data_IF_133533098987
#
_entry.id   IF_133533098987
#
_cell.length_a   1.000
_cell.length_b   1.000
_cell.length_c   1.000
_cell.angle_alpha   90.00
_cell.angle_beta   90.00
_cell.angle_gamma   90.00
#
_symmetry.space_group_name_H-M   'P 1'
#
loop_
_entity.id
_entity.type
_entity.pdbx_description
1 polymer ?
#
# COMPACT_ATOMS: atom_id res chain seq x y z
N UNK A 1 -6.51 9.96 12.06
CA UNK A 1 -6.56 10.22 11.22
C UNK A 1 -6.15 11.58 10.04
N UNK A 2 -5.22 11.48 9.83
CA UNK A 2 -4.49 12.91 8.93
C UNK A 2 -5.50 12.98 7.51
N UNK A 3 -6.43 13.80 7.59
CA UNK A 3 -7.05 14.12 6.16
C UNK A 3 -6.38 15.12 5.35
N UNK A 4 -5.93 14.25 4.01
CA UNK A 4 -5.21 15.69 2.98
C UNK A 4 -6.10 16.22 2.03
N UNK A 5 -7.27 16.00 2.27
CA UNK A 5 -8.65 16.29 1.48
C UNK A 5 -9.66 15.71 1.77
N UNK A 6 -11.03 16.98 1.63
CA UNK A 6 -12.07 16.34 2.35
C UNK A 6 -12.02 14.82 1.82
N UNK A 7 -12.85 14.05 2.75
CA UNK A 7 -13.44 12.48 2.85
C UNK A 7 -11.87 11.91 2.22
N UNK A 8 -10.30 12.27 2.34
CA UNK A 8 -9.50 11.37 1.98
C UNK A 8 -8.35 11.34 2.57
N UNK A 9 -7.76 10.47 3.39
CA UNK A 9 -7.42 10.36 4.74
C UNK A 9 -5.52 9.62 4.28
N UNK A 10 -4.62 10.59 4.64
CA UNK A 10 -3.11 10.31 4.57
C UNK A 10 -2.81 8.63 4.95
N UNK A 11 -2.37 7.36 4.42
CA UNK A 11 -2.04 6.71 5.00
C UNK A 11 -0.32 6.11 4.75
N UNK A 12 -0.06 6.90 3.82
CA UNK A 12 1.68 6.62 3.44
C UNK A 12 2.16 7.13 2.44
N UNK A 13 2.93 7.27 2.00
CA UNK A 13 3.32 8.11 0.06
C UNK A 13 4.44 6.87 -0.14
N UNK A 14 4.32 7.18 -1.72
CA UNK A 14 4.93 6.20 -3.11
C UNK A 14 6.47 8.18 -2.57
N UNK A 15 7.61 7.16 -2.35
CA UNK A 15 8.41 8.10 -2.00
C UNK A 15 9.68 8.31 -3.53
N UNK A 16 10.05 9.01 -3.51
CA UNK A 16 11.35 9.56 -4.56
C UNK A 16 12.09 8.33 -5.18
N UNK A 17 12.48 8.23 -4.05
CA UNK A 17 13.78 7.05 -4.35
C UNK A 17 13.27 5.51 -5.01
N UNK A 18 11.85 5.24 -4.52
CA UNK A 18 11.09 4.33 -5.29
C UNK A 18 10.35 4.28 -6.36
N UNK A 19 10.05 5.59 -7.01
CA UNK A 19 9.67 5.81 -8.20
C UNK A 19 10.78 6.37 -8.94
N UNK A 20 11.56 6.63 -8.90
CA UNK A 20 12.78 6.85 -9.66
C UNK A 20 13.02 5.07 -10.23
N UNK A 21 13.28 3.75 -9.37
CA UNK A 21 13.94 2.75 -8.93
C UNK A 21 12.44 1.85 -10.24
N UNK A 22 11.09 1.99 -9.89
CA UNK A 22 10.20 1.55 -10.37
C UNK A 22 9.41 1.96 -11.51
N UNK A 23 10.11 3.10 -12.20
CA UNK A 23 9.26 3.72 -12.63
C UNK A 23 7.84 4.38 -12.26
N UNK A 24 7.38 4.41 -11.41
CA UNK A 24 5.96 5.17 -11.05
C UNK A 24 6.02 6.28 -10.09
N UNK A 25 4.80 6.91 -10.35
CA UNK A 25 4.45 8.52 -9.97
C UNK A 25 4.83 8.70 -8.53
N UNK A 26 5.61 9.54 -7.63
CA UNK A 26 5.79 9.29 -6.74
C UNK A 26 5.07 10.51 -5.84
N UNK A 27 4.16 10.46 -5.11
CA UNK A 27 2.55 11.05 -4.25
C UNK A 27 2.25 10.45 -3.07
N UNK A 28 1.53 11.33 -2.52
CA UNK A 28 0.88 10.90 -1.33
C UNK A 28 -0.26 9.74 -1.69
N UNK A 29 0.13 8.45 -0.19
CA UNK A 29 -1.11 7.22 -0.56
C UNK A 29 -2.44 7.89 0.64
N UNK A 30 -3.40 7.62 -0.32
CA UNK A 30 -4.76 8.33 0.30
C UNK A 30 -5.69 6.53 0.46
N UNK A 31 -6.54 7.24 1.47
CA UNK A 31 -8.14 6.12 1.80
C UNK A 31 -8.70 7.01 1.67
N UNK A 32 -10.15 6.55 1.65
CA UNK A 32 -11.60 7.15 1.48
C UNK A 32 -12.27 6.70 3.10
N UNK A 33 -13.22 7.91 3.62
CA UNK A 33 -14.16 7.49 4.62
C UNK A 33 -14.94 5.63 4.26
N UNK A 34 -15.53 5.65 3.08
CA UNK A 34 -16.17 4.76 2.85
C UNK A 34 -15.33 3.18 2.47
N UNK A 35 -14.05 3.80 2.22
CA UNK A 35 -13.79 2.34 2.20
C UNK A 35 -12.92 1.85 3.77
N UNK A 36 -12.55 2.82 3.85
CA UNK A 36 -12.23 2.58 5.39
C UNK A 36 -13.03 1.42 6.39
N UNK A 37 -14.61 2.05 6.14
CA UNK A 37 -15.62 1.84 6.42
C UNK A 37 -15.77 -0.07 6.33
N UNK A 38 -15.41 -0.18 4.98
CA UNK A 38 -15.65 -1.41 3.94
C UNK A 38 -14.30 -2.03 4.62
N UNK A 39 -13.17 -1.52 4.81
CA UNK A 39 -12.06 -2.79 5.40
C UNK A 39 -12.38 -3.29 6.77
N UNK A 40 -13.00 -2.22 6.99
CA UNK A 40 -13.56 -2.66 9.15
C UNK A 40 -14.09 -3.87 9.00
N UNK A 41 -15.31 -3.74 8.49
CA UNK A 41 -16.06 -4.68 8.23
C UNK A 41 -16.02 -6.37 7.44
N UNK A 42 -15.11 -5.89 6.50
CA UNK A 42 -14.83 -6.79 5.58
C UNK A 42 -13.83 -8.15 6.44
N UNK A 43 -12.77 -7.11 7.17
CA UNK A 43 -11.72 -7.95 8.01
C UNK A 43 -12.09 -7.63 9.92
N UNK A 44 -13.18 -7.89 10.01
CA UNK A 44 -13.67 -7.41 11.34
C UNK A 44 -12.87 -8.21 12.38
N UNK A 45 -13.17 -9.70 11.95
CA UNK A 45 -12.36 -10.55 13.13
C UNK A 45 -11.21 -10.41 13.42
N UNK A 46 -10.37 -10.24 12.18
CA UNK A 46 -8.62 -9.97 12.21
C UNK A 46 -8.12 -8.70 12.99
N UNK A 47 -9.09 -7.69 12.89
CA UNK A 47 -8.86 -6.33 13.50
C UNK A 47 -8.67 -6.87 14.47
N UNK A 48 -10.22 -7.08 14.93
CA UNK A 48 -10.47 -6.58 16.26
C UNK A 48 -9.15 -8.02 17.15
N UNK A 49 -8.81 -8.78 16.55
CA UNK A 49 -7.45 -9.68 17.00
C UNK A 49 -6.60 -9.31 17.20
N UNK A 50 -6.02 -8.56 16.25
CA UNK A 50 -4.80 -7.58 16.10
C UNK A 50 -4.88 -6.47 17.19
N UNK A 51 -6.34 -5.86 17.40
CA UNK A 51 -6.50 -4.54 18.13
C UNK A 51 -6.10 -3.30 17.64
N UNK A 52 -6.43 -3.31 16.50
CA UNK A 52 -5.90 -2.20 15.62
C UNK A 52 -7.42 -1.70 14.65
N UNK A 53 -7.28 -0.73 14.62
CA UNK A 53 -8.47 0.04 13.39
C UNK A 53 -8.52 -0.26 11.87
N UNK A 54 -8.88 -0.48 11.25
CA UNK A 54 -8.62 -0.76 9.82
C UNK A 54 -7.74 0.60 9.20
N UNK A 55 -8.12 1.92 9.89
CA UNK A 55 -7.25 2.99 8.72
C UNK A 55 -5.93 2.07 9.37
N UNK A 56 -5.44 2.22 10.91
CA UNK A 56 -4.08 1.37 10.80
C UNK A 56 -3.65 0.21 9.82
N UNK A 57 -4.53 -0.73 9.95
CA UNK A 57 -4.15 -1.59 9.29
C UNK A 57 -3.72 -1.39 7.96
N UNK A 58 -4.50 -0.23 7.18
CA UNK A 58 -4.19 0.57 5.81
C UNK A 58 -2.70 1.03 5.82
N UNK A 59 -2.49 2.09 6.99
CA UNK A 59 -1.40 2.73 7.05
C UNK A 59 -0.31 1.78 6.84
N UNK A 60 -0.46 0.50 7.90
CA UNK A 60 0.60 -0.51 8.28
C UNK A 60 1.57 -1.36 7.01
N UNK A 61 0.49 -1.45 6.08
CA UNK A 61 0.60 -1.91 4.50
C UNK A 61 1.69 -1.05 3.88
N UNK A 62 0.92 0.70 3.96
CA UNK A 62 1.39 2.05 3.31
C UNK A 62 2.73 1.70 3.73
N UNK A 63 3.23 1.37 5.26
CA UNK A 63 4.27 2.04 6.14
C UNK A 63 4.92 0.51 5.71
N UNK A 64 5.17 -0.35 5.38
CA UNK A 64 6.19 -1.38 5.89
C UNK A 64 6.01 -2.18 4.09
N UNK A 65 5.67 -1.75 3.60
CA UNK A 65 5.60 -3.14 1.71
C UNK A 65 6.76 -3.07 1.87
N UNK A 66 7.54 -4.09 1.06
CA UNK A 66 8.67 -4.34 1.12
C UNK A 66 9.10 -4.75 -0.84
N UNK A 67 8.00 -5.00 -1.46
CA UNK A 67 7.47 -5.04 -2.74
C UNK A 67 6.17 -4.24 -3.64
N UNK A 68 6.44 -3.78 -4.87
CA UNK A 68 5.23 -3.69 -5.20
C UNK A 68 5.37 -4.30 -6.85
N UNK A 69 4.11 -4.55 -7.16
CA UNK A 69 3.72 -5.33 -8.02
C UNK A 69 2.73 -4.76 -9.30
N UNK A 70 3.07 -4.66 -10.63
CA UNK A 70 2.64 -4.27 -11.25
C UNK A 70 1.09 -4.98 -11.55
N UNK A 71 0.02 -4.31 -11.68
CA UNK A 71 -1.78 -4.68 -11.95
C UNK A 71 -2.16 -3.71 -13.24
N UNK A 72 -3.15 -3.66 -12.84
CA UNK A 72 -3.79 -2.82 -14.74
C UNK A 72 -3.34 -1.50 -14.54
N UNK A 73 -3.57 -0.81 -15.97
CA UNK A 73 -3.41 0.44 -16.24
C UNK A 73 -3.23 1.48 -14.73
N UNK A 74 -3.06 2.01 -14.58
CA UNK A 74 -2.69 3.13 -13.41
C UNK A 74 -2.34 2.45 -11.82
N UNK A 75 -2.61 0.94 -12.09
CA UNK A 75 -2.74 0.40 -10.78
C UNK A 75 -1.47 -0.36 -10.56
N UNK A 76 -0.79 -0.21 -9.19
CA UNK A 76 -0.07 -0.84 -8.72
C UNK A 76 -0.11 -1.70 -7.16
N UNK A 77 0.20 -2.83 -7.02
CA UNK A 77 -0.05 -3.84 -5.48
C UNK A 77 0.81 -3.38 -4.74
N UNK A 78 0.61 -2.78 -3.50
CA UNK A 78 2.09 -2.72 -2.67
C UNK A 78 1.74 -4.54 -1.90
N UNK A 79 2.79 -4.93 -1.23
CA UNK A 79 2.84 -6.04 -1.18
C UNK A 79 3.89 -5.59 0.83
N UNK A 80 3.11 -6.18 1.77
CA UNK A 80 4.17 -6.29 3.08
C UNK A 80 3.78 -7.77 2.88
N UNK A 81 5.40 -8.24 2.95
CA UNK A 81 4.99 -9.89 3.21
C UNK A 81 5.31 -10.67 4.53
N UNK A 82 4.67 -11.25 4.66
CA UNK A 82 4.35 -11.77 6.22
C UNK A 82 5.71 -13.04 6.04
N UNK A 83 5.80 -13.83 7.25
CA UNK A 83 6.43 -15.12 7.32
C UNK A 83 5.20 -16.32 7.49
N UNK A 84 5.46 -17.57 6.40
CA UNK A 84 4.17 -18.25 7.08
C UNK A 84 2.66 -17.90 7.10
N UNK A 85 2.53 -16.56 6.27
CA UNK A 85 1.02 -15.82 6.09
C UNK A 85 1.21 -15.73 5.04
N UNK A 86 -0.15 -15.09 4.46
CA UNK A 86 -0.35 -14.83 3.46
C UNK A 86 -0.17 -13.63 3.74
N UNK A 87 0.48 -12.31 2.31
CA UNK A 87 1.01 -11.40 2.55
C UNK A 87 -0.27 -10.51 2.53
N UNK A 88 -0.04 -9.33 3.31
CA UNK A 88 -1.41 -8.39 3.39
C UNK A 88 -0.75 -7.15 1.87
N UNK A 89 -1.86 -7.13 1.11
CA UNK A 89 -1.41 -6.49 0.10
C UNK A 89 -2.80 -5.24 -0.28
N UNK A 90 -2.09 -4.13 -0.87
CA UNK A 90 -3.40 -3.22 -1.04
C UNK A 90 -2.87 -2.64 -2.36
N UNK A 91 -4.16 -2.81 -3.43
CA UNK A 91 -4.19 -2.16 -4.65
C UNK A 91 -4.32 -0.64 -4.09
N UNK A 92 -3.66 0.04 -5.32
CA UNK A 92 -3.80 1.66 -5.38
C UNK A 92 -3.59 2.23 -6.89
N UNK A 93 -4.23 3.05 -7.15
CA UNK A 93 -4.47 3.79 -8.26
C UNK A 93 -4.30 5.37 -8.64
N UNK A 94 -4.10 5.48 -9.64
CA UNK A 94 -3.03 6.93 -9.42
C UNK A 94 -4.42 7.77 -9.75
N UNK A 95 -4.77 9.09 -9.19
CA UNK A 95 -5.39 9.96 -9.46
C UNK A 95 -4.77 11.09 -9.34
N UNK A 96 -5.67 11.70 -9.92
CA UNK A 96 -5.22 13.13 -10.28
C UNK A 96 -6.32 14.31 -8.94
N UNK A 97 -5.82 15.29 -8.61
CA UNK A 97 -6.84 16.32 -7.36
C UNK A 97 -6.51 17.16 -7.68
N UNK A 98 -7.14 18.14 -8.94
CA UNK A 98 -6.34 19.95 -9.01
C UNK A 98 -4.83 19.22 -9.34
N UNK A 99 -4.61 18.64 -10.41
CA UNK A 99 -3.11 18.53 -11.05
C UNK A 99 -2.21 17.89 -9.88
N UNK A 100 -2.88 17.99 -8.86
CA UNK A 100 -2.12 16.65 -7.85
C UNK A 100 -2.18 15.36 -8.28
N UNK A 101 -1.06 14.99 -8.21
CA UNK A 101 -1.18 13.44 -7.97
C UNK A 101 -1.41 12.91 -6.94
N UNK A 102 -2.39 12.04 -6.96
CA UNK A 102 -2.24 10.57 -5.54
C UNK A 102 -2.39 9.41 -5.57
N UNK A 103 -2.07 8.26 -5.04
CA UNK A 103 -2.47 6.97 -5.34
C UNK A 103 -3.60 7.08 -3.95
N UNK A 104 -4.59 6.80 -4.70
CA UNK A 104 -5.95 5.93 -3.79
C UNK A 104 -6.14 4.39 -3.97
N UNK A 105 -6.55 3.85 -2.37
CA UNK A 105 -6.69 3.14 -2.31
C UNK A 105 -7.93 2.75 -3.01
N UNK A 106 -7.58 0.91 -3.69
CA UNK A 106 -8.85 0.72 -4.70
C UNK A 106 -9.15 -0.71 -3.80
N UNK A 107 -8.27 -1.11 -3.22
CA UNK A 107 -8.99 -2.56 -2.26
C UNK A 107 -7.46 -2.69 -1.45
N UNK A 108 -7.57 -4.01 -0.49
CA UNK A 108 -6.45 -4.22 0.11
C UNK A 108 -7.50 -5.70 1.21
N UNK A 109 -6.39 -6.78 1.05
CA UNK A 109 -6.67 -8.12 1.36
C UNK A 109 -5.45 -8.97 1.25
N UNK A 110 -5.16 -9.82 2.09
CA UNK A 110 -4.41 -10.62 2.19
C UNK A 110 -4.04 -11.45 0.95
N UNK A 111 -3.20 -12.18 0.65
CA UNK A 111 -2.95 -12.79 -0.84
C UNK A 111 -1.70 -14.04 -0.36
N UNK A 112 -1.69 -15.28 -0.57
CA UNK A 112 -1.17 -16.48 -1.04
C UNK A 112 -0.10 -16.23 -1.84
N UNK A 113 -0.33 -16.23 -3.34
CA UNK A 113 0.48 -15.93 -4.10
C UNK A 113 0.11 -14.52 -4.81
N UNK A 114 1.83 -14.42 -5.14
CA UNK A 114 1.81 -12.94 -5.44
C UNK A 114 3.32 -13.92 -6.84
N UNK A 115 2.89 -13.00 -8.22
CA UNK A 115 3.53 -13.36 -9.25
C UNK A 115 4.42 -13.04 -9.21
N UNK A 116 5.66 -13.38 -9.38
CA UNK A 116 7.42 -13.12 -9.27
C UNK A 116 7.63 -12.20 -10.56
N UNK A 117 7.18 -12.86 -11.69
CA UNK A 117 7.16 -11.81 -12.97
C UNK A 117 6.84 -10.33 -12.66
N UNK A 118 5.62 -10.23 -12.05
CA UNK A 118 4.67 -8.55 -11.99
C UNK A 118 5.47 -7.86 -11.03
N UNK A 119 6.46 -8.31 -10.34
CA UNK A 119 7.09 -7.30 -9.12
C UNK A 119 8.13 -6.25 -9.84
N UNK A 120 7.96 -4.97 -9.94
CA UNK A 120 8.25 -3.97 -10.43
C UNK A 120 9.84 -3.61 -8.95
N UNK A 121 9.44 -3.66 -8.43
CA UNK A 121 10.38 -2.88 -6.93
C UNK A 121 10.40 -3.91 -6.09
N UNK A 122 11.33 -4.39 -5.46
CA UNK A 122 11.44 -4.88 -4.49
C UNK A 122 12.54 -4.09 -2.75
N UNK A 123 12.18 -3.97 -1.36
CA UNK A 123 12.79 -3.07 -0.59
C UNK A 123 14.34 -3.87 -0.41
N UNK A 124 15.52 -2.84 -0.87
CA UNK A 124 16.60 -3.57 -0.52
C UNK A 124 16.88 -4.17 0.80
N UNK A 125 17.43 -5.29 0.28
CA UNK A 125 18.16 -5.89 2.01
C UNK A 125 19.42 -5.02 3.06
N UNK A 126 18.54 -5.00 4.18
CA UNK A 126 19.53 -4.28 5.07
C UNK A 126 21.16 -4.50 5.09
N UNK A 127 21.55 -5.75 4.82
CA UNK A 127 22.51 -6.29 4.78
C UNK A 127 23.35 -6.20 3.73
N UNK A 128 22.54 -5.70 2.70
CA UNK A 128 23.25 -5.66 1.08
C UNK A 128 24.36 -4.57 1.18
N UNK A 129 24.26 -3.78 1.83
CA UNK A 129 25.29 -2.80 1.78
C UNK A 129 26.71 -2.97 2.53
N UNK A 130 26.18 -3.77 3.42
CA UNK A 130 28.06 -3.99 4.60
C UNK A 130 28.81 -3.99 4.27
N UNK A 131 29.05 -4.84 2.68
CA UNK A 131 29.83 -5.42 2.37
C UNK A 131 31.00 -4.09 1.48
N UNK A 132 30.19 -2.94 1.48
CA UNK A 132 31.20 -1.94 0.81
C UNK A 132 32.55 -1.29 0.66
#
# INVERSE_FOLDING_TARGET
MKQLIQGLYLIGRIKYSISKVAHIKSAPIVVDDNYITHVGNAHKTELSQLNITAYDYLKLIADNFDKISRCRAREIMLIKTNPEKPSDTCIIELYYSSKKALWQVRTAQPRRTIKEKDIIWRKPKRGSRSHL
#
